data_IF_652784994424
#
_entry.id   IF_652784994424
#
_cell.length_a   1.000
_cell.length_b   1.000
_cell.length_c   1.000
_cell.angle_alpha   90.00
_cell.angle_beta   90.00
_cell.angle_gamma   90.00
#
_symmetry.space_group_name_H-M   'P 1'
#
loop_
_entity.id
_entity.type
_entity.pdbx_description
1 polymer ?
#
# COMPACT_ATOMS: atom_id res chain seq x y z
N UNK A 1 4.72 27.17 -8.54
CA UNK A 1 3.62 25.85 -8.32
C UNK A 1 4.54 24.77 -7.54
N UNK A 2 4.08 24.38 -6.23
CA UNK A 2 4.26 23.70 -5.22
C UNK A 2 4.83 22.54 -5.77
N UNK A 3 5.79 22.06 -5.28
CA UNK A 3 6.59 20.55 -5.48
C UNK A 3 5.61 19.34 -4.37
N UNK A 4 5.52 18.36 -5.45
CA UNK A 4 4.53 17.12 -4.87
C UNK A 4 6.36 17.06 -3.70
N UNK A 5 5.08 16.39 -2.51
CA UNK A 5 6.06 16.09 -1.29
C UNK A 5 6.43 14.43 -1.72
N UNK A 6 7.50 14.27 -1.40
CA UNK A 6 7.68 12.59 -1.64
C UNK A 6 7.71 12.12 -0.25
N UNK A 7 7.29 12.43 0.61
CA UNK A 7 6.89 11.74 1.98
C UNK A 7 6.21 10.94 2.32
N UNK A 8 6.38 10.19 3.34
CA UNK A 8 5.99 9.17 4.06
C UNK A 8 5.29 9.58 5.70
N UNK A 9 4.27 10.50 5.66
CA UNK A 9 4.09 10.56 7.03
C UNK A 9 3.29 9.97 7.70
N UNK A 10 3.26 10.23 8.99
CA UNK A 10 2.83 9.23 10.01
C UNK A 10 1.54 9.34 10.00
N UNK A 11 0.52 10.19 9.15
CA UNK A 11 -0.72 10.05 9.04
C UNK A 11 -0.82 9.33 7.67
N UNK A 12 -0.29 9.12 6.96
CA UNK A 12 -0.26 8.10 5.51
C UNK A 12 -0.06 6.68 6.32
N UNK A 13 0.35 6.32 7.16
CA UNK A 13 0.71 5.18 7.47
C UNK A 13 -0.82 4.49 8.80
N UNK A 14 -1.19 2.88 8.07
CA UNK A 14 -2.02 2.63 8.71
C UNK A 14 -1.72 1.98 10.02
N UNK A 15 -1.86 2.71 11.02
CA UNK A 15 -1.54 1.92 12.33
C UNK A 15 -2.75 2.23 13.51
N UNK A 16 -4.12 1.99 13.07
CA UNK A 16 -5.14 1.76 13.96
C UNK A 16 -5.58 0.41 14.09
N UNK A 17 -5.45 0.27 15.35
CA UNK A 17 -5.61 -1.58 15.20
C UNK A 17 -6.71 -1.82 14.58
N UNK A 18 -7.78 -0.93 15.08
CA UNK A 18 -9.03 -1.35 14.61
C UNK A 18 -9.64 -0.89 13.38
N UNK A 19 -9.07 -0.22 12.64
CA UNK A 19 -8.83 -0.25 10.91
C UNK A 19 -8.56 -1.27 10.54
N UNK A 20 -6.95 -1.83 10.93
CA UNK A 20 -6.44 -2.72 10.33
C UNK A 20 -7.41 -3.94 10.65
N UNK A 21 -7.71 -4.57 11.43
CA UNK A 21 -8.47 -5.44 11.65
C UNK A 21 -10.08 -5.31 10.66
N UNK A 22 -10.30 -4.18 10.44
CA UNK A 22 -11.48 -4.22 9.66
C UNK A 22 -10.91 -4.35 8.05
N UNK A 23 -9.86 -3.97 8.00
CA UNK A 23 -9.04 -4.00 6.50
C UNK A 23 -8.70 -5.82 6.50
N UNK A 24 -8.12 -6.06 7.22
CA UNK A 24 -8.38 -7.66 7.18
C UNK A 24 -9.13 -8.31 6.85
N UNK A 25 -10.53 -7.79 7.89
CA UNK A 25 -11.73 -9.02 7.70
C UNK A 25 -12.86 -8.34 6.50
N UNK A 26 -12.49 -6.70 6.21
CA UNK A 26 -13.76 -6.49 5.35
C UNK A 26 -12.97 -6.20 3.75
N UNK A 27 -11.58 -6.16 3.70
CA UNK A 27 -11.11 -5.73 2.69
C UNK A 27 -11.21 -6.42 1.23
N UNK A 28 -10.93 -5.87 0.50
CA UNK A 28 -10.89 -6.93 -1.07
C UNK A 28 -9.11 -7.40 -1.23
N UNK A 29 -9.08 -8.31 -1.89
CA UNK A 29 -7.47 -8.72 -1.67
C UNK A 29 -7.13 -9.09 -3.30
N UNK A 30 -6.17 -8.88 -3.92
CA UNK A 30 -5.67 -8.71 -5.36
C UNK A 30 -4.37 -9.16 -5.20
N UNK A 31 -3.63 -9.76 -6.16
CA UNK A 31 -2.39 -10.35 -6.27
C UNK A 31 -1.93 -9.15 -7.06
N UNK A 32 -0.76 -8.66 -7.38
CA UNK A 32 0.45 -8.95 -8.33
C UNK A 32 1.57 -9.10 -7.66
N UNK A 33 2.20 -10.09 -7.73
CA UNK A 33 2.69 -11.13 -7.44
C UNK A 33 4.26 -10.00 -7.77
N UNK A 34 5.32 -9.72 -6.48
CA UNK A 34 5.00 -10.96 -5.65
C UNK A 34 4.70 -10.22 -4.65
N UNK A 35 3.14 -9.61 -4.44
CA UNK A 35 2.63 -8.73 -3.44
C UNK A 35 0.91 -8.84 -3.78
N UNK A 36 0.75 -8.78 -2.23
CA UNK A 36 -0.97 -9.35 -2.18
C UNK A 36 -1.48 -7.61 -1.97
N UNK A 37 -2.20 -7.48 -2.37
CA UNK A 37 -2.63 -6.15 -1.64
C UNK A 37 -4.23 -6.29 -1.16
N UNK A 38 -4.65 -5.56 -0.38
CA UNK A 38 -5.67 -5.45 0.50
C UNK A 38 -6.66 -4.43 0.53
N UNK A 39 -7.64 -4.33 0.26
CA UNK A 39 -7.90 -2.80 0.29
C UNK A 39 -9.30 -2.43 0.83
N UNK A 40 -9.76 -1.44 1.61
CA UNK A 40 -10.84 -1.03 1.99
C UNK A 40 -11.14 0.19 2.01
N UNK A 41 -12.29 0.92 1.33
CA UNK A 41 -12.36 1.88 1.00
C UNK A 41 -12.97 2.59 2.43
N UNK A 42 -12.66 3.45 2.98
CA UNK A 42 -13.72 3.85 3.89
C UNK A 42 -14.06 5.23 3.67
N UNK A 43 -15.07 5.51 4.70
CA UNK A 43 -16.22 6.73 4.36
C UNK A 43 -15.53 8.16 5.93
N UNK A 44 -15.13 7.77 6.67
CA UNK A 44 -14.27 8.43 7.48
C UNK A 44 -13.25 9.48 7.13
N UNK A 45 -13.41 10.55 7.80
CA UNK A 45 -12.35 11.74 7.13
C UNK A 45 -11.21 11.00 7.70
N UNK A 46 -9.96 11.39 6.84
CA UNK A 46 -8.58 10.85 7.41
C UNK A 46 -7.30 12.09 6.50
N UNK A 47 -6.20 12.84 6.84
CA UNK A 47 -5.38 13.49 6.14
C UNK A 47 -5.55 13.12 4.54
N UNK A 48 -5.17 11.96 4.32
CA UNK A 48 -4.46 11.24 2.91
C UNK A 48 -5.57 10.99 2.27
N UNK A 49 -5.60 10.50 1.08
CA UNK A 49 -6.78 9.62 0.86
C UNK A 49 -6.18 8.07 0.59
N UNK A 50 -4.91 7.75 1.37
CA UNK A 50 -5.10 6.26 1.59
C UNK A 50 -3.66 6.47 2.38
N UNK A 51 -4.02 5.48 3.74
CA UNK A 51 -3.32 4.89 4.30
C UNK A 51 -3.10 3.47 4.13
N UNK A 52 -1.51 3.31 4.50
CA UNK A 52 -1.12 1.92 4.14
C UNK A 52 -0.19 1.60 5.30
N UNK A 53 0.01 0.35 5.34
CA UNK A 53 0.13 -0.83 6.17
C UNK A 53 1.09 -1.58 5.33
N UNK A 54 2.38 -2.10 5.15
CA UNK A 54 3.39 -2.62 4.58
C UNK A 54 3.98 -3.85 5.26
N UNK A 55 4.08 -4.87 4.98
CA UNK A 55 4.03 -6.15 5.30
C UNK A 55 4.78 -6.63 5.03
N UNK A 56 5.35 -8.12 5.51
CA UNK A 56 6.32 -8.98 4.98
C UNK A 56 6.33 -10.29 5.71
N UNK A 57 5.98 -11.31 5.04
CA UNK A 57 5.43 -12.72 5.56
C UNK A 57 6.34 -13.35 6.73
N UNK A 58 6.24 -13.49 7.82
CA UNK A 58 7.48 -13.84 9.02
C UNK A 58 7.96 -15.27 8.30
N UNK A 59 6.80 -16.10 7.69
CA UNK A 59 7.49 -17.66 7.97
C UNK A 59 8.45 -17.15 6.57
N UNK A 60 8.62 -16.55 5.59
CA UNK A 60 9.45 -16.78 4.78
C UNK A 60 10.59 -16.11 4.75
N UNK A 61 10.78 -14.94 5.63
CA UNK A 61 11.93 -13.75 6.62
C UNK A 61 11.67 -14.00 7.97
N UNK A 62 12.35 -15.30 8.71
CA UNK A 62 12.52 -14.93 10.07
C UNK A 62 13.72 -13.93 10.39
N UNK A 63 14.47 -13.25 9.62
CA UNK A 63 15.20 -12.52 10.54
C UNK A 63 14.66 -11.06 10.35
N UNK A 64 14.16 -10.31 11.36
CA UNK A 64 14.01 -8.91 11.56
C UNK A 64 14.67 -8.07 10.43
N UNK A 65 15.86 -8.65 9.79
CA UNK A 65 17.20 -7.30 9.10
C UNK A 65 16.47 -7.96 7.58
N UNK A 66 16.11 -9.04 7.32
CA UNK A 66 15.44 -8.93 6.31
C UNK A 66 14.24 -8.24 5.94
N UNK A 67 13.30 -8.67 6.81
CA UNK A 67 12.00 -8.32 6.77
C UNK A 67 12.18 -6.55 6.55
N UNK A 68 13.03 -6.01 7.26
CA UNK A 68 13.06 -4.76 7.39
C UNK A 68 13.40 -4.08 6.14
N UNK A 69 14.32 -4.81 5.72
CA UNK A 69 14.73 -4.29 4.16
C UNK A 69 14.29 -4.54 3.10
N UNK A 70 13.44 -5.33 3.25
CA UNK A 70 12.46 -5.68 2.01
C UNK A 70 11.12 -4.44 2.18
N UNK A 71 10.60 -3.83 3.75
CA UNK A 71 9.59 -2.93 3.94
C UNK A 71 10.89 -1.35 3.69
N UNK A 72 11.77 -1.23 3.65
CA UNK A 72 12.42 0.10 3.46
C UNK A 72 12.16 -0.06 1.68
N UNK A 73 12.57 -0.79 0.75
CA UNK A 73 12.09 -1.03 -0.74
C UNK A 73 10.73 -0.71 -1.09
N UNK A 74 10.13 -1.58 0.09
CA UNK A 74 8.13 -1.41 -0.38
C UNK A 74 8.00 0.61 0.21
N UNK A 75 8.48 0.94 0.86
CA UNK A 75 8.25 2.38 1.80
C UNK A 75 8.87 3.37 0.44
N UNK A 76 10.06 3.00 -0.22
CA UNK A 76 10.87 3.98 -1.22
C UNK A 76 9.60 3.85 -2.15
N UNK A 77 9.67 2.79 -2.81
CA UNK A 77 8.81 2.92 -4.18
C UNK A 77 7.41 4.02 -4.05
N UNK A 78 6.93 3.28 -3.03
CA UNK A 78 5.85 3.71 -2.78
C UNK A 78 5.84 5.45 -2.35
N UNK A 79 6.69 5.74 -2.01
CA UNK A 79 6.79 7.24 -1.46
C UNK A 79 6.80 8.09 -2.92
N UNK A 80 7.49 7.26 -3.92
CA UNK A 80 8.28 8.12 -4.66
C UNK A 80 7.16 7.75 -5.70
N UNK A 81 5.69 7.13 -5.75
CA UNK A 81 4.82 6.74 -6.75
C UNK A 81 3.68 6.95 -6.25
N UNK A 82 2.90 7.40 -5.12
CA UNK A 82 2.20 7.42 -4.48
C UNK A 82 1.15 8.43 -4.86
N UNK A 83 1.71 9.66 -5.37
CA UNK A 83 1.14 10.79 -5.95
C UNK A 83 -0.17 10.55 -7.14
N UNK A 84 0.08 9.94 -8.33
CA UNK A 84 -0.52 9.53 -8.84
C UNK A 84 -1.77 9.06 -8.27
N UNK A 85 -1.87 7.52 -7.54
CA UNK A 85 -2.80 7.51 -7.03
C UNK A 85 -3.55 8.35 -6.07
N UNK A 86 -3.29 9.17 -5.54
CA UNK A 86 -3.85 10.71 -4.09
C UNK A 86 -4.49 11.09 -5.32
N UNK A 87 -3.51 11.29 -6.47
CA UNK A 87 -4.31 12.44 -7.58
C UNK A 87 -5.75 11.43 -7.72
N UNK A 88 -5.60 11.02 -8.06
CA UNK A 88 -6.93 9.93 -8.74
C UNK A 88 -8.02 9.49 -7.33
N UNK A 89 -7.57 9.43 -6.34
CA UNK A 89 -8.43 9.47 -5.13
C UNK A 89 -9.51 10.62 -4.79
N UNK A 90 -8.30 11.70 -4.82
CA UNK A 90 -8.97 13.09 -4.63
C UNK A 90 -9.62 13.37 -5.59
N UNK A 91 -9.70 12.91 -6.63
CA UNK A 91 -10.57 13.37 -7.91
C UNK A 91 -11.84 12.54 -8.01
N UNK A 92 -11.61 11.20 -7.20
CA UNK A 92 -13.19 10.36 -7.52
C UNK A 92 -13.60 10.86 -5.80
N UNK A 93 -13.06 11.51 -4.94
CA UNK A 93 -13.38 12.46 -3.77
C UNK A 93 -13.37 10.25 -2.72
N UNK A 94 -12.78 9.80 -2.93
CA UNK A 94 -12.66 8.26 -2.04
C UNK A 94 -11.49 8.35 -1.32
N UNK A 95 -11.64 7.42 0.06
CA UNK A 95 -10.48 7.22 0.87
C UNK A 95 -10.45 5.73 0.91
N UNK A 96 -8.93 5.11 1.12
CA UNK A 96 -8.63 3.50 1.41
C UNK A 96 -7.60 3.33 2.87
N UNK A 97 -7.95 2.33 3.18
CA UNK A 97 -7.06 1.57 4.21
C UNK A 97 -6.50 0.32 3.28
N UNK A 98 -5.41 0.11 3.17
CA UNK A 98 -4.70 -0.68 2.38
C UNK A 98 -3.58 -1.30 3.17
N UNK A 99 -3.46 -2.59 3.11
CA UNK A 99 -2.42 -3.24 3.35
C UNK A 99 -1.41 -4.04 1.93
N UNK A 100 -0.60 -3.99 2.17
CA UNK A 100 0.43 -4.41 0.73
C UNK A 100 1.44 -4.88 1.88
N UNK A 101 1.46 -6.61 1.04
CA UNK A 101 2.13 -7.08 1.91
C UNK A 101 3.05 -8.26 0.81
N UNK A 102 4.32 -8.57 0.83
CA UNK A 102 5.32 -8.88 0.55
C UNK A 102 4.89 -10.41 0.26
N UNK A 103 5.04 -11.48 -0.25
CA UNK A 103 4.83 -12.79 -0.67
C UNK A 103 5.81 -13.57 -1.05
N UNK A 104 6.63 -13.00 -1.58
CA UNK A 104 8.16 -13.69 -1.92
C UNK A 104 9.01 -14.21 -1.41
N UNK A 105 9.42 -15.22 -2.29
CA UNK A 105 10.32 -16.31 -1.05
C UNK A 105 11.82 -15.60 -1.51
N UNK A 106 12.29 -14.68 -1.89
CA UNK A 106 13.69 -13.93 -2.13
C UNK A 106 13.41 -12.60 -1.99
N UNK A 107 14.70 -12.11 -1.36
CA UNK A 107 14.88 -10.57 -1.39
C UNK A 107 15.07 -10.19 -2.73
N UNK A 108 14.09 -9.17 -2.63
CA UNK A 108 13.38 -8.39 -3.95
C UNK A 108 14.23 -7.48 -4.28
N UNK A 109 14.62 -7.02 -5.72
CA UNK A 109 15.41 -5.52 -6.11
C UNK A 109 14.57 -4.43 -6.13
N UNK A 110 15.46 -3.61 -5.45
CA UNK A 110 14.31 -2.15 -5.76
C UNK A 110 13.67 -2.36 -7.12
N UNK A 111 14.37 -2.06 -8.69
CA UNK A 111 13.93 -2.25 -9.46
C UNK A 111 12.12 -3.03 -10.09
N UNK A 112 12.41 -4.10 -9.20
CA UNK A 112 11.34 -5.41 -9.35
C UNK A 112 10.32 -4.38 -8.42
N UNK A 113 10.44 -4.39 -7.08
CA UNK A 113 10.10 -3.68 -6.39
C UNK A 113 8.88 -2.54 -6.75
N UNK A 114 9.37 -1.59 -7.04
CA UNK A 114 8.85 -0.19 -7.49
C UNK A 114 8.00 -0.67 -8.95
N UNK A 115 8.54 -1.55 -10.01
CA UNK A 115 7.71 -1.96 -11.25
C UNK A 115 6.30 -2.47 -10.80
N UNK A 116 6.22 -3.16 -9.78
CA UNK A 116 4.97 -3.72 -9.45
C UNK A 116 4.53 -2.99 -8.45
N UNK A 117 4.72 -2.26 -7.48
CA UNK A 117 3.94 -1.29 -6.80
C UNK A 117 3.56 -0.17 -7.68
N UNK A 118 4.32 0.06 -8.63
CA UNK A 118 3.62 1.07 -9.89
C UNK A 118 2.22 0.46 -10.46
N UNK A 119 2.74 -0.65 -10.85
CA UNK A 119 1.16 -1.56 -11.25
C UNK A 119 0.15 -1.63 -10.60
N UNK A 120 0.20 -1.85 -8.85
CA UNK A 120 -0.53 -1.37 -8.01
C UNK A 120 -1.20 -0.45 -7.55
N UNK A 121 -0.48 0.39 -7.70
CA UNK A 121 -1.38 2.03 -7.48
C UNK A 121 -2.03 2.30 -8.41
N UNK A 122 -1.27 1.63 -9.87
CA UNK A 122 -2.75 2.01 -11.31
C UNK A 122 -3.77 1.10 -11.26
N UNK A 123 -3.64 0.36 -10.67
CA UNK A 123 -5.12 -0.64 -10.34
C UNK A 123 -5.79 0.06 -9.14
N UNK A 124 -5.35 0.28 -7.95
CA UNK A 124 -6.05 0.87 -7.40
C UNK A 124 -6.78 2.23 -7.97
N UNK A 125 -5.72 3.12 -8.68
CA UNK A 125 -6.60 4.00 -9.31
C UNK A 125 -7.60 4.14 -9.82
N UNK A 126 -7.62 2.59 -10.58
CA UNK A 126 -9.38 2.59 -11.41
C UNK A 126 -9.49 1.56 -10.36
N UNK A 127 -9.41 1.57 -8.92
CA UNK A 127 -10.36 0.68 -8.54
C UNK A 127 -12.03 0.65 -8.71
N UNK A 128 -12.95 -0.06 -8.92
CA UNK A 128 -14.27 -0.29 -8.85
C UNK A 128 -14.76 -1.00 -7.46
N UNK A 129 -15.57 -0.85 -7.02
CA UNK A 129 -16.22 -0.76 -5.42
C UNK A 129 -17.12 -1.90 -5.70
N UNK A 130 -16.87 -2.14 -7.19
CA UNK A 130 -18.23 -3.48 -8.11
C UNK A 130 -17.75 -4.81 -7.01
N UNK A 131 -19.47 -5.45 -7.11
CA UNK A 131 -19.46 -6.62 -6.09
C UNK A 131 -18.85 -7.92 -6.97
N UNK A 132 -17.79 -8.79 -6.30
CA UNK A 132 -16.80 -9.35 -6.94
C UNK A 132 -17.20 -11.05 -6.46
#
# INVERSE_FOLDING_TARGET
MAKEKQTFTKEERLSSRKLIEQVATEGKSFLVHPFKVIALEIKEEQKYPAQVMMSVAKKRFPRAVDRNRIKRLMREAYRKNKHTLYTALNEQNRKFALMLIYIGSELPEYKLTEDKIILILQRLSKYENAPQ
#
